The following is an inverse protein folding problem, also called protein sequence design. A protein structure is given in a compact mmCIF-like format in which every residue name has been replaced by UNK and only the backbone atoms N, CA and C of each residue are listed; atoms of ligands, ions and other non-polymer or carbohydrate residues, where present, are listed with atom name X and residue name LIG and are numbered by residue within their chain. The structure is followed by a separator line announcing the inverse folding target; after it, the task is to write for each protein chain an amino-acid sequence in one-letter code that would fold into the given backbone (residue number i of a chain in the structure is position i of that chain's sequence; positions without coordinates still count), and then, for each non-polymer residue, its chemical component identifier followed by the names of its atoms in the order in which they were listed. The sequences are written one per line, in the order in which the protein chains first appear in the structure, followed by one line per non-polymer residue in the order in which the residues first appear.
data_IF_833543094476
#
_entry.id   IF_833543094476
#
_cell.length_a   1.000
_cell.length_b   1.000
_cell.length_c   1.000
_cell.angle_alpha   90.00
_cell.angle_beta   90.00
_cell.angle_gamma   90.00
#
_symmetry.space_group_name_H-M   'P 1'
#
loop_
_entity.id
_entity.type
_entity.pdbx_description
1 polymer ?
#
# COMPACT_ATOMS: atom_id res chain seq x y z
N UNK A 1 7.67 -14.83 12.18
CA UNK A 1 8.61 -15.49 11.35
C UNK A 1 9.74 -14.58 11.94
N UNK A 2 10.85 -15.18 10.80
CA UNK A 2 12.32 -14.17 11.29
C UNK A 2 12.61 -13.03 10.44
N UNK A 3 12.96 -12.27 11.08
CA UNK A 3 13.32 -10.81 11.22
C UNK A 3 14.80 -10.81 11.39
N UNK A 4 15.43 -11.12 12.19
CA UNK A 4 16.88 -11.26 12.67
C UNK A 4 17.90 -12.42 11.97
N UNK A 5 19.03 -11.76 11.76
CA UNK A 5 20.32 -13.30 11.00
C UNK A 5 20.30 -14.42 11.90
N UNK A 6 20.41 -14.05 13.04
CA UNK A 6 19.78 -15.44 14.14
C UNK A 6 18.80 -16.20 13.89
N UNK A 7 17.64 -15.74 13.78
CA UNK A 7 16.37 -16.21 13.27
C UNK A 7 16.30 -16.89 11.89
N UNK A 8 17.22 -16.09 10.76
CA UNK A 8 16.88 -16.77 9.49
C UNK A 8 18.06 -18.31 9.96
N UNK A 9 19.28 -18.39 10.75
CA UNK A 9 20.48 -19.27 10.56
C UNK A 9 19.10 -20.61 11.39
N UNK A 10 18.33 -20.26 12.03
CA UNK A 10 17.77 -21.38 12.99
C UNK A 10 16.41 -22.04 11.78
N UNK A 11 16.33 -21.19 10.41
CA UNK A 11 15.97 -22.34 9.72
C UNK A 11 16.71 -22.97 8.77
N UNK A 12 17.63 -23.19 8.77
CA UNK A 12 18.79 -24.21 8.18
C UNK A 12 18.57 -25.78 8.37
N UNK A 13 17.93 -25.95 9.24
CA UNK A 13 17.29 -27.15 9.14
C UNK A 13 16.16 -27.88 8.53
N UNK A 14 15.43 -26.94 8.76
CA UNK A 14 14.53 -26.73 7.78
C UNK A 14 14.69 -26.64 6.22
N UNK A 15 15.81 -25.70 5.82
CA UNK A 15 16.30 -25.93 4.16
C UNK A 15 16.59 -27.19 3.99
N UNK A 16 17.56 -27.65 5.22
CA UNK A 16 18.15 -29.05 4.88
C UNK A 16 17.00 -30.19 4.50
N UNK A 17 16.04 -30.45 5.55
CA UNK A 17 14.78 -31.28 5.19
C UNK A 17 13.99 -31.16 4.13
N UNK A 18 13.84 -29.31 3.71
CA UNK A 18 13.08 -29.44 2.32
C UNK A 18 14.15 -29.78 0.83
N UNK A 19 15.30 -29.92 0.97
CA UNK A 19 16.16 -30.06 -0.08
C UNK A 19 16.29 -31.95 0.16
N UNK A 20 16.47 -32.61 1.11
CA UNK A 20 16.40 -34.00 0.90
C UNK A 20 15.19 -34.70 1.29
N UNK A 21 13.92 -34.19 1.72
CA UNK A 21 12.88 -35.01 1.08
C UNK A 21 11.34 -33.81 1.54
N UNK A 22 11.47 -33.00 -0.11
CA UNK A 22 10.58 -32.48 -0.60
C UNK A 22 8.83 -32.46 0.00
N UNK A 23 8.56 -33.67 -0.25
CA UNK A 23 7.30 -33.88 0.13
C UNK A 23 7.04 -34.55 1.45
N UNK A 24 7.86 -34.65 2.28
CA UNK A 24 7.62 -34.38 4.22
C UNK A 24 7.32 -32.98 4.71
N UNK A 25 7.45 -31.37 2.96
CA UNK A 25 7.59 -30.67 3.91
C UNK A 25 5.54 -30.05 4.27
N UNK A 26 5.11 -29.80 5.14
CA UNK A 26 4.23 -29.27 5.56
C UNK A 26 3.95 -28.38 4.89
N UNK A 27 2.67 -27.62 4.36
CA UNK A 27 1.71 -26.11 4.27
C UNK A 27 2.73 -24.91 5.42
N UNK A 28 2.52 -25.32 6.63
CA UNK A 28 3.16 -24.14 7.17
C UNK A 28 4.60 -24.17 7.75
N UNK A 29 5.51 -24.89 7.35
CA UNK A 29 6.95 -25.54 7.05
C UNK A 29 7.39 -24.68 5.69
N UNK A 30 6.28 -24.78 4.65
CA UNK A 30 6.67 -24.13 3.31
C UNK A 30 6.28 -22.75 3.27
N UNK A 31 5.25 -22.15 4.16
CA UNK A 31 5.43 -20.70 4.24
C UNK A 31 6.17 -19.88 5.02
N UNK A 32 6.89 -20.69 6.17
CA UNK A 32 8.04 -20.20 6.75
C UNK A 32 9.57 -20.27 6.53
N UNK A 33 9.36 -21.24 5.60
CA UNK A 33 10.64 -21.53 4.48
C UNK A 33 10.38 -19.98 3.42
N UNK A 34 9.03 -20.04 2.35
CA UNK A 34 9.42 -18.97 2.40
C UNK A 34 9.23 -17.72 2.42
N UNK A 35 8.99 -17.10 3.61
CA UNK A 35 8.61 -16.18 4.60
C UNK A 35 7.41 -15.45 4.21
N UNK A 36 6.48 -16.38 3.37
CA UNK A 36 5.14 -15.38 3.32
C UNK A 36 4.42 -15.96 4.51
N UNK A 37 3.40 -14.62 4.84
CA UNK A 37 2.61 -14.75 5.61
C UNK A 37 1.87 -16.08 5.48
N UNK A 38 0.59 -16.67 6.59
CA UNK A 38 -0.53 -17.62 6.75
C UNK A 38 -1.19 -17.25 5.29
N UNK A 39 -1.74 -18.48 4.91
CA UNK A 39 -2.46 -18.89 3.63
C UNK A 39 -3.56 -17.70 3.43
N UNK A 40 -4.26 -17.37 4.80
CA UNK A 40 -5.45 -16.85 4.81
C UNK A 40 -4.45 -15.50 5.18
N UNK A 41 -3.96 -14.74 5.34
CA UNK A 41 -3.00 -13.71 5.86
C UNK A 41 -3.02 -13.23 4.21
N UNK A 42 -2.43 -14.27 3.34
CA UNK A 42 -1.69 -13.95 2.04
C UNK A 42 -3.20 -13.48 1.02
N UNK A 43 -4.13 -14.41 0.83
CA UNK A 43 -5.53 -14.38 0.71
C UNK A 43 -6.06 -12.95 1.17
N UNK A 44 -6.18 -13.04 2.54
CA UNK A 44 -6.62 -11.31 2.64
C UNK A 44 -6.19 -10.50 2.12
N UNK A 45 -4.74 -10.28 1.89
CA UNK A 45 -3.95 -9.37 0.69
C UNK A 45 -4.22 -8.94 -0.07
N UNK A 46 -3.99 -9.92 -0.83
CA UNK A 46 -4.34 -10.71 -2.57
C UNK A 46 -5.82 -10.20 -3.06
N UNK A 47 -6.96 -10.80 -2.05
CA UNK A 47 -8.32 -10.10 -2.72
C UNK A 47 -8.22 -8.41 -2.08
N UNK A 48 -7.74 -8.00 -0.33
CA UNK A 48 -7.80 -6.35 -0.69
C UNK A 48 -7.04 -5.35 -1.27
N UNK A 49 -5.74 -5.70 -1.96
CA UNK A 49 -5.11 -4.84 -2.50
C UNK A 49 -5.02 -5.26 -4.18
N UNK A 50 -5.59 -6.47 -4.75
CA UNK A 50 -5.66 -6.67 -6.20
C UNK A 50 -7.24 -6.80 -6.69
N UNK A 51 -8.05 -7.27 -5.82
CA UNK A 51 -9.34 -7.95 -5.83
C UNK A 51 -9.08 -9.36 -6.67
N UNK A 52 -7.61 -9.93 -6.21
CA UNK A 52 -8.27 -11.41 -6.95
C UNK A 52 -7.51 -12.44 -5.51
N UNK A 53 -7.87 -13.85 -5.99
CA UNK A 53 -6.93 -15.20 -5.50
C UNK A 53 -5.72 -15.11 -5.25
N UNK A 54 -4.87 -15.38 -4.62
CA UNK A 54 -3.62 -16.12 -4.19
C UNK A 54 -2.88 -16.78 -5.84
N UNK A 55 -3.91 -17.61 -5.87
CA UNK A 55 -3.66 -18.86 -6.80
C UNK A 55 -3.86 -18.23 -8.49
N UNK A 56 -4.98 -16.82 -8.61
CA UNK A 56 -4.79 -16.45 -10.11
C UNK A 56 -3.90 -15.41 -10.35
N UNK A 57 -3.62 -15.08 -9.28
CA UNK A 57 -2.27 -13.98 -9.02
C UNK A 57 -0.76 -15.29 -9.66
N UNK A 58 -0.76 -16.30 -8.87
CA UNK A 58 0.49 -17.15 -9.41
C UNK A 58 0.19 -17.75 -11.28
N UNK A 59 -1.13 -17.91 -11.17
CA UNK A 59 -1.86 -18.93 -12.00
C UNK A 59 -1.40 -17.45 -13.70
N UNK A 60 -1.60 -15.90 -13.14
CA UNK A 60 -1.29 -14.66 -14.13
C UNK A 60 0.43 -15.00 -14.93
N UNK A 61 1.04 -14.53 -13.41
CA UNK A 61 2.53 -14.20 -13.26
C UNK A 61 3.26 -15.57 -13.62
N UNK A 62 2.70 -16.73 -14.37
CA UNK A 62 3.29 -18.56 -14.40
C UNK A 62 3.07 -18.25 -15.93
N UNK A 63 1.89 -17.69 -16.45
CA UNK A 63 1.24 -17.50 -17.99
C UNK A 63 2.01 -16.62 -18.69
N UNK A 64 2.26 -15.02 -18.31
CA UNK A 64 2.28 -13.84 -18.63
C UNK A 64 2.87 -13.13 -17.50
N UNK A 65 4.03 -13.35 -17.36
CA UNK A 65 4.71 -12.22 -16.27
C UNK A 65 4.57 -10.82 -16.91
N UNK A 66 4.50 -10.78 -18.41
CA UNK A 66 4.45 -9.03 -18.71
C UNK A 66 3.02 -8.55 -18.57
N UNK A 67 2.09 -9.10 -18.21
CA UNK A 67 0.93 -9.23 -18.30
C UNK A 67 0.65 -8.44 -16.83
N UNK A 68 1.67 -8.42 -15.91
CA UNK A 68 1.27 -8.14 -14.41
C UNK A 68 1.83 -6.68 -14.25
N UNK A 69 0.52 -6.09 -13.47
CA UNK A 69 0.89 -4.70 -13.37
C UNK A 69 2.22 -4.85 -11.59
N UNK A 70 2.13 -3.36 -11.87
CA UNK A 70 3.56 -2.81 -10.35
C UNK A 70 2.89 -3.61 -9.40
N UNK A 71 1.42 -3.25 -8.90
CA UNK A 71 0.90 -3.86 -7.27
C UNK A 71 0.72 -5.15 -7.79
N UNK A 72 0.54 -6.20 -8.92
CA UNK A 72 0.46 -7.21 -8.73
C UNK A 72 2.25 -8.09 -8.77
N UNK A 73 3.30 -7.44 -9.23
CA UNK A 73 4.90 -7.88 -9.46
C UNK A 73 5.08 -7.35 -7.92
N UNK A 74 4.87 -6.83 -7.10
CA UNK A 74 5.70 -6.15 -6.14
C UNK A 74 4.57 -6.83 -4.82
N UNK A 75 3.77 -7.17 -4.73
CA UNK A 75 3.03 -8.21 -3.59
C UNK A 75 3.50 -9.50 -3.86
N UNK A 76 3.79 -9.71 -5.16
CA UNK A 76 4.72 -11.61 -5.43
C UNK A 76 6.52 -11.09 -4.85
N UNK A 77 6.78 -9.98 -5.37
CA UNK A 77 8.35 -10.13 -4.58
C UNK A 77 8.12 -9.67 -3.40
N UNK A 78 7.35 -9.12 -2.64
CA UNK A 78 7.51 -8.61 -0.92
C UNK A 78 6.95 -9.97 -0.54
N UNK A 79 6.70 -10.81 -0.83
CA UNK A 79 6.48 -12.96 -0.74
C UNK A 79 5.11 -12.16 0.51
N UNK A 80 4.17 -11.45 -0.35
CA UNK A 80 2.99 -11.66 -0.18
C UNK A 80 2.75 -10.43 1.31
N UNK A 81 3.53 -10.05 1.61
CA UNK A 81 3.62 -8.35 2.63
C UNK A 81 3.38 -7.56 2.20
N UNK A 82 2.61 -6.93 3.24
CA UNK A 82 2.50 -5.50 2.86
C UNK A 82 3.66 -5.05 3.60
N UNK A 83 4.74 -4.41 2.99
CA UNK A 83 5.83 -3.82 3.36
C UNK A 83 5.57 -2.18 3.98
N UNK A 84 5.63 -2.00 4.38
CA UNK A 84 6.01 -0.43 4.97
C UNK A 84 7.53 0.19 4.55
N UNK A 85 7.07 1.86 3.95
CA UNK A 85 8.21 2.30 3.78
C UNK A 85 9.59 2.05 4.42
N UNK A 86 9.41 2.32 5.69
CA UNK A 86 10.06 1.92 6.90
C UNK A 86 10.83 0.34 7.19
N UNK A 87 9.88 -0.34 6.79
CA UNK A 87 10.24 -2.22 6.84
C UNK A 87 11.27 -2.70 5.67
N UNK A 88 12.60 -1.51 5.72
CA UNK A 88 13.60 -1.82 5.11
C UNK A 88 14.89 -2.51 6.06
N UNK A 89 14.61 -3.55 6.74
CA UNK A 89 15.15 -4.09 7.82
C UNK A 89 16.30 -4.96 7.36
N UNK A 90 16.81 -6.21 7.93
CA UNK A 90 17.77 -6.64 7.66
C UNK A 90 17.23 -7.84 7.09
N UNK A 91 16.25 -8.09 6.33
CA UNK A 91 15.73 -8.99 5.26
C UNK A 91 16.59 -8.80 3.81
N UNK A 92 17.20 -7.77 3.82
CA UNK A 92 18.00 -7.49 2.30
C UNK A 92 19.16 -7.47 2.45
N UNK A 93 19.48 -7.46 4.30
CA UNK A 93 21.26 -7.55 4.38
C UNK A 93 21.43 -8.63 4.21
N UNK A 94 21.19 -9.48 5.10
CA UNK A 94 21.47 -10.89 5.53
C UNK A 94 21.60 -11.90 4.56
N UNK A 95 21.44 -11.57 2.90
CA UNK A 95 21.71 -12.11 1.91
C UNK A 95 23.13 -12.03 2.01
N UNK A 96 23.38 -10.35 1.42
CA UNK A 96 24.71 -10.36 1.93
C UNK A 96 25.70 -10.49 2.27
N UNK A 97 25.40 -10.92 4.19
CA UNK A 97 26.05 -11.33 5.10
C UNK A 97 26.34 -12.84 4.85
N UNK A 98 25.79 -13.66 5.03
CA UNK A 98 25.47 -15.51 4.62
C UNK A 98 25.12 -15.63 3.63
N UNK A 99 26.62 -15.75 1.99
CA UNK A 99 25.79 -16.01 0.94
C UNK A 99 26.02 -17.70 0.95
N UNK A 100 26.19 -18.08 1.77
CA UNK A 100 26.18 -19.81 2.35
C UNK A 100 25.26 -20.45 2.22
N UNK A 101 24.18 -19.81 3.90
CA UNK A 101 23.05 -20.17 3.79
C UNK A 101 21.80 -19.59 2.59
N UNK A 102 21.92 -18.36 1.90
CA UNK A 102 21.46 -17.79 0.65
C UNK A 102 21.36 -19.12 -0.25
N UNK A 103 22.35 -20.04 -0.91
CA UNK A 103 22.65 -20.93 -1.46
C UNK A 103 21.57 -21.59 -1.48
N UNK A 104 21.80 -22.17 -0.08
CA UNK A 104 21.05 -23.26 0.17
C UNK A 104 19.65 -23.36 0.34
N UNK A 105 19.27 -21.76 0.86
CA UNK A 105 17.98 -21.34 0.93
C UNK A 105 17.27 -21.81 -0.25
N UNK A 106 18.17 -20.71 -1.85
CA UNK A 106 17.30 -21.12 -2.82
C UNK A 106 17.31 -22.63 -3.13
N UNK A 107 18.11 -23.26 -3.10
CA UNK A 107 17.89 -24.95 -3.29
C UNK A 107 17.05 -25.52 -2.44
N UNK A 108 16.35 -24.96 -1.30
CA UNK A 108 15.56 -25.67 -0.65
C UNK A 108 13.74 -24.90 -1.29
N UNK A 109 14.19 -23.59 -1.87
CA UNK A 109 12.99 -22.95 -2.51
C UNK A 109 12.38 -23.71 -3.89
N UNK A 110 13.16 -24.02 -4.58
CA UNK A 110 13.27 -24.80 -5.60
C UNK A 110 12.64 -26.23 -5.76
N UNK A 111 13.29 -27.00 -4.54
CA UNK A 111 12.41 -28.01 -4.17
C UNK A 111 11.45 -27.87 -3.84
N UNK A 112 10.53 -27.27 -2.83
CA UNK A 112 9.08 -27.08 -2.53
C UNK A 112 7.92 -26.41 -3.03
N UNK A 113 8.75 -25.90 -4.19
CA UNK A 113 7.48 -24.77 -5.02
C UNK A 113 7.21 -25.57 -5.68
N UNK A 114 5.58 -25.40 -6.04
CA UNK A 114 4.83 -25.90 -7.65
C UNK A 114 5.60 -25.20 -8.93
N UNK A 115 5.21 -25.99 -9.78
CA UNK A 115 5.70 -25.30 -11.13
C UNK A 115 5.44 -24.10 -10.97
N UNK A 116 4.13 -23.66 -11.28
CA UNK A 116 3.19 -22.79 -11.37
C UNK A 116 3.92 -21.31 -10.40
N UNK A 117 4.06 -21.74 -8.93
CA UNK A 117 4.97 -20.85 -7.90
C UNK A 117 6.39 -20.43 -8.40
N UNK A 118 6.91 -21.45 -8.87
CA UNK A 118 8.20 -21.55 -9.17
C UNK A 118 8.65 -20.66 -10.71
N UNK A 119 7.78 -20.51 -11.19
CA UNK A 119 7.68 -19.89 -12.41
C UNK A 119 7.22 -18.64 -12.54
N UNK A 120 5.87 -18.16 -11.61
CA UNK A 120 5.73 -16.79 -11.50
C UNK A 120 6.59 -16.40 -10.64
N UNK A 121 7.58 -16.93 -9.36
CA UNK A 121 8.32 -16.10 -8.96
C UNK A 121 9.81 -15.75 -9.68
N UNK A 122 10.22 -16.47 -11.11
CA UNK A 122 11.03 -16.22 -11.17
C UNK A 122 10.98 -15.37 -12.66
N UNK A 123 9.70 -14.97 -13.47
CA UNK A 123 9.02 -13.88 -13.85
C UNK A 123 9.19 -12.68 -13.73
N UNK A 124 8.97 -12.84 -12.01
CA UNK A 124 8.20 -11.45 -11.57
C UNK A 124 10.10 -11.12 -11.11
N UNK A 125 10.68 -12.00 -10.80
CA UNK A 125 12.08 -11.46 -10.73
C UNK A 125 13.04 -11.00 -11.27
N UNK A 126 12.94 -11.45 -12.81
CA UNK A 126 13.62 -10.77 -14.07
C UNK A 126 12.81 -9.43 -14.41
N UNK A 127 11.40 -9.32 -14.41
CA UNK A 127 10.62 -8.44 -14.86
C UNK A 127 10.68 -7.13 -13.78
N UNK A 128 10.73 -7.27 -12.22
CA UNK A 128 10.49 -6.68 -11.56
C UNK A 128 10.73 -5.12 -11.72
N UNK A 129 11.70 -5.16 -12.09
CA UNK A 129 12.52 -3.94 -12.45
C UNK A 129 11.86 -2.76 -13.59
N UNK A 130 11.56 -3.61 -14.90
CA UNK A 130 11.28 -3.27 -16.03
C UNK A 130 9.82 -2.41 -15.54
N UNK A 131 8.93 -3.14 -14.78
CA UNK A 131 7.54 -3.09 -14.71
C UNK A 131 7.39 -2.00 -13.65
N UNK A 132 8.56 -1.75 -12.57
CA UNK A 132 8.67 -0.95 -12.06
C UNK A 132 8.65 0.47 -12.73
N UNK A 133 9.89 0.42 -13.85
CA UNK A 133 10.51 1.81 -14.19
C UNK A 133 8.68 2.58 -15.07
N UNK A 134 8.67 1.42 -15.97
CA UNK A 134 7.18 2.08 -16.45
C UNK A 134 6.30 2.41 -15.88
N UNK A 135 5.90 1.68 -14.71
CA UNK A 135 4.64 2.35 -13.66
C UNK A 135 5.25 3.64 -13.13
N UNK A 136 6.13 3.69 -13.11
CA UNK A 136 6.68 5.10 -12.66
C UNK A 136 6.96 6.13 -13.43
N UNK A 137 7.23 5.85 -14.92
CA UNK A 137 6.96 6.64 -15.98
C UNK A 137 5.78 7.25 -16.05
N UNK A 138 4.38 6.15 -16.15
CA UNK A 138 3.56 6.52 -16.54
C UNK A 138 3.22 7.18 -15.59
N UNK A 139 3.54 6.79 -13.79
CA UNK A 139 2.68 7.55 -13.25
C UNK A 139 3.48 9.32 -13.44
N UNK A 140 4.80 9.31 -13.45
CA UNK A 140 5.38 10.87 -13.44
C UNK A 140 4.32 11.34 -15.02
N UNK A 141 3.92 11.11 -15.93
CA UNK A 141 3.88 11.57 -17.30
C UNK A 141 2.13 11.71 -17.21
N UNK A 142 1.71 10.81 -15.88
CA UNK A 142 0.08 11.21 -14.86
C UNK A 142 0.29 12.80 -14.26
N UNK A 143 1.52 12.72 -13.25
CA UNK A 143 1.84 14.19 -12.41
C UNK A 143 2.13 15.60 -13.56
N UNK A 144 2.93 15.09 -14.61
CA UNK A 144 3.16 16.27 -16.00
C UNK A 144 1.89 16.85 -16.40
N UNK A 145 0.81 16.03 -16.45
CA UNK A 145 -0.66 16.51 -17.28
C UNK A 145 -1.46 17.40 -15.79
N UNK A 146 -0.74 17.21 -14.75
CA UNK A 146 -1.07 18.00 -13.35
C UNK A 146 -0.75 19.49 -13.56
N UNK A 147 -1.52 20.87 -13.16
CA UNK A 147 -0.59 21.70 -13.14
C UNK A 147 0.32 21.72 -12.56
N UNK A 148 1.63 22.56 -12.90
CA UNK A 148 2.82 22.25 -12.03
C UNK A 148 3.31 22.57 -10.65
N UNK A 149 4.38 21.74 -9.97
CA UNK A 149 4.37 22.12 -8.83
C UNK A 149 4.21 23.08 -8.25
N UNK A 150 4.42 24.52 -9.13
CA UNK A 150 4.70 25.82 -8.29
C UNK A 150 3.12 26.44 -8.53
N UNK A 151 2.46 25.87 -9.79
CA UNK A 151 1.01 26.60 -9.67
C UNK A 151 -0.05 26.02 -8.73
N UNK A 152 -0.71 27.10 -8.30
CA UNK A 152 -1.71 26.84 -7.56
C UNK A 152 -2.63 25.78 -8.31
N UNK A 153 -3.51 25.01 -7.27
CA UNK A 153 -4.38 23.65 -7.54
C UNK A 153 -5.57 24.81 -8.38
N UNK A 154 -5.97 24.19 -9.30
CA UNK A 154 -7.16 25.03 -10.50
C UNK A 154 -8.37 25.54 -9.14
N UNK A 155 -8.45 24.81 -7.94
CA UNK A 155 -9.55 25.44 -6.91
C UNK A 155 -9.19 26.28 -5.87
N UNK A 156 -7.70 26.54 -6.04
CA UNK A 156 -6.97 27.79 -5.11
C UNK A 156 -6.76 28.92 -6.10
N UNK A 157 -6.79 28.44 -7.71
CA UNK A 157 -6.45 29.59 -8.32
C UNK A 157 -7.98 30.19 -8.70
N UNK A 158 -8.82 29.70 -8.66
CA UNK A 158 -10.07 30.05 -8.59
C UNK A 158 -10.91 30.76 -7.34
N UNK A 159 -9.76 31.08 -6.65
CA UNK A 159 -10.46 31.83 -5.26
C UNK A 159 -9.56 33.42 -5.50
N UNK A 160 -8.33 32.72 -6.05
CA UNK A 160 -7.84 33.70 -6.58
C UNK A 160 -8.04 34.81 -7.34
N UNK A 161 -8.29 34.03 -8.37
CA UNK A 161 -9.03 35.05 -9.42
C UNK A 161 -10.12 35.68 -8.85
N UNK A 162 -10.92 35.16 -7.96
CA UNK A 162 -11.82 36.27 -7.71
C UNK A 162 -12.10 37.76 -6.71
N UNK A 163 -12.32 38.75 -7.67
CA UNK A 163 -12.04 39.88 -7.26
C UNK A 163 -13.09 40.91 -5.84
N UNK A 164 -14.22 40.34 -5.81
CA UNK A 164 -15.21 40.63 -5.06
C UNK A 164 -15.01 39.82 -3.93
N UNK A 165 -15.11 38.36 -3.65
CA UNK A 165 -14.88 37.52 -2.00
C UNK A 165 -13.99 36.24 -2.38
N UNK A 166 -12.93 36.50 -1.96
CA UNK A 166 -11.83 35.59 -1.70
C UNK A 166 -12.29 34.42 -0.57
N UNK A 167 -13.38 34.84 0.15
CA UNK A 167 -13.78 33.66 1.33
C UNK A 167 -13.32 32.38 1.01
N UNK A 168 -12.79 31.15 1.81
CA UNK A 168 -12.66 30.26 1.41
C UNK A 168 -12.82 29.15 2.69
N UNK A 169 -13.29 28.40 3.26
CA UNK A 169 -13.00 27.36 4.44
C UNK A 169 -14.07 26.35 4.40
N UNK A 170 -14.39 25.63 5.54
CA UNK A 170 -15.04 24.40 6.20
C UNK A 170 -16.43 24.69 6.39
N UNK A 171 -17.39 24.42 5.65
CA UNK A 171 -18.52 23.95 6.58
C UNK A 171 -19.18 22.61 7.15
N UNK A 172 -19.54 22.70 8.05
CA UNK A 172 -19.86 21.91 9.01
C UNK A 172 -21.14 21.50 9.67
N UNK A 173 -21.48 20.35 9.01
CA UNK A 173 -23.47 20.11 9.07
C UNK A 173 -23.09 19.21 10.66
N UNK A 174 -23.94 19.37 11.47
CA UNK A 174 -23.75 18.41 12.67
C UNK A 174 -25.08 18.21 13.47
N UNK A 175 -25.97 17.28 13.83
CA UNK A 175 -27.07 17.06 14.41
C UNK A 175 -26.99 17.93 16.21
N UNK A 176 -28.17 18.79 15.88
CA UNK A 176 -28.50 19.30 17.07
C UNK A 176 -28.44 18.32 18.38
N UNK A 177 -27.77 18.83 19.46
CA UNK A 177 -27.65 18.34 20.97
C UNK A 177 -26.49 16.93 20.85
N UNK A 178 -25.64 17.18 19.74
CA UNK A 178 -24.15 16.30 19.50
C UNK A 178 -23.47 16.49 20.81
N UNK A 179 -23.19 15.51 21.94
CA UNK A 179 -22.06 15.98 22.89
C UNK A 179 -20.77 16.09 22.08
N UNK A 180 -19.98 16.73 23.32
CA UNK A 180 -18.57 16.75 22.88
C UNK A 180 -18.27 17.65 21.30
N UNK A 181 -19.03 18.57 20.86
CA UNK A 181 -19.07 19.12 19.58
C UNK A 181 -17.94 20.57 20.37
N UNK A 182 -18.68 21.27 21.11
CA UNK A 182 -17.60 22.24 21.23
C UNK A 182 -16.28 21.63 21.42
N UNK A 183 -16.18 20.92 21.69
CA UNK A 183 -14.57 20.16 22.30
C UNK A 183 -14.11 19.79 20.27
N UNK A 184 -14.58 19.56 19.69
CA UNK A 184 -14.47 19.51 18.71
C UNK A 184 -14.03 20.69 18.01
N UNK A 185 -14.87 21.85 18.01
CA UNK A 185 -14.88 22.72 17.31
C UNK A 185 -13.68 23.76 18.11
N UNK A 186 -12.65 23.32 19.14
CA UNK A 186 -11.89 23.88 19.70
C UNK A 186 -10.52 23.31 18.97
N UNK A 187 -10.90 21.61 18.70
CA UNK A 187 -9.41 21.31 18.09
C UNK A 187 -9.33 21.79 16.79
N UNK A 188 -10.46 22.13 16.01
CA UNK A 188 -11.09 22.87 14.33
C UNK A 188 -10.71 24.11 14.62
N UNK A 189 -10.33 24.93 15.53
CA UNK A 189 -9.69 26.20 15.55
C UNK A 189 -8.38 26.39 15.58
N UNK A 190 -7.49 24.94 16.18
CA UNK A 190 -6.43 25.21 15.87
C UNK A 190 -5.62 24.37 14.85
N UNK A 191 -6.32 23.82 13.70
CA UNK A 191 -6.81 23.39 12.26
C UNK A 191 -6.59 24.37 11.35
N UNK A 192 -7.93 25.57 11.65
CA UNK A 192 -7.47 26.62 10.93
C UNK A 192 -6.73 27.51 10.81
N UNK A 193 -5.79 27.57 11.92
CA UNK A 193 -4.94 28.50 12.10
C UNK A 193 -3.29 27.67 11.24
N UNK A 194 -3.52 26.33 11.56
CA UNK A 194 -2.38 25.78 10.91
C UNK A 194 -2.31 26.36 9.55
N UNK A 195 -0.88 26.70 8.97
CA UNK A 195 -0.73 26.58 7.71
C UNK A 195 -0.60 25.78 6.65
N UNK A 196 -1.06 25.65 5.64
CA UNK A 196 -0.98 24.82 4.39
C UNK A 196 -0.17 24.86 3.65
N UNK A 197 1.14 24.42 3.50
CA UNK A 197 2.10 23.91 2.49
C UNK A 197 1.38 23.48 1.02
N UNK A 198 0.88 24.51 0.48
CA UNK A 198 0.49 24.22 -0.82
C UNK A 198 0.79 25.70 -1.70
N UNK A 199 0.89 26.12 -2.53
CA UNK A 199 1.53 26.79 -3.65
C UNK A 199 -0.23 27.86 -3.92
N UNK A 200 -0.18 29.19 -3.41
CA UNK A 200 -1.29 30.17 -3.45
C UNK A 200 -1.84 29.82 -2.37
N UNK A 201 -1.56 29.68 -1.43
CA UNK A 201 -2.11 29.47 0.47
C UNK A 201 -1.63 30.94 1.21
N UNK A 202 -0.82 31.27 0.57
CA UNK A 202 -0.13 32.93 0.86
C UNK A 202 -1.41 33.76 0.81
N UNK A 203 -2.00 33.66 -0.72
CA UNK A 203 -2.47 34.43 -1.24
C UNK A 203 -4.22 34.45 -0.98
N UNK A 204 -4.46 33.50 -0.22
CA UNK A 204 -5.90 33.05 0.27
C UNK A 204 -5.96 32.89 2.28
N UNK A 205 -4.88 32.48 2.40
CA UNK A 205 -5.14 32.39 4.17
C UNK A 205 -5.54 33.26 4.77
N UNK A 206 -5.34 34.73 4.60
CA UNK A 206 -6.35 35.66 5.29
C UNK A 206 -7.66 35.56 4.79
N UNK A 207 -8.35 34.81 4.20
CA UNK A 207 -9.71 35.00 3.22
C UNK A 207 -10.23 33.11 4.23
N UNK A 208 -9.72 32.41 4.92
CA UNK A 208 -9.88 31.35 5.73
C UNK A 208 -10.99 31.23 6.50
N UNK A 209 -12.38 30.65 6.41
CA UNK A 209 -13.30 30.66 7.27
C UNK A 209 -13.91 29.25 7.55
N UNK A 210 -14.36 29.38 9.13
CA UNK A 210 -15.05 28.19 9.43
C UNK A 210 -17.10 28.33 9.36
N UNK A 211 -17.66 27.50 9.36
CA UNK A 211 -18.65 27.83 9.68
C UNK A 211 -19.49 26.07 10.62
N UNK A 212 -20.15 26.46 11.01
CA UNK A 212 -21.11 25.38 11.57
C UNK A 212 -22.55 25.36 12.11
N UNK A 213 -22.97 24.57 11.32
CA UNK A 213 -24.84 24.40 10.92
C UNK A 213 -25.09 23.46 11.68
N UNK A 214 -26.01 23.76 13.01
CA UNK A 214 -26.93 22.86 13.45
C UNK A 214 -28.24 22.51 12.62
N UNK A 215 -28.00 20.72 12.43
CA UNK A 215 -29.19 20.54 11.23
C UNK A 215 -30.13 19.72 12.47
N UNK A 216 -31.04 20.00 12.91
CA UNK A 216 -32.35 19.13 13.35
C UNK A 216 -32.60 17.32 12.23
N UNK A 217 -32.12 16.48 13.18
CA UNK A 217 -32.44 15.51 13.19
C UNK A 217 -33.90 15.00 12.27
N UNK A 218 -34.23 15.30 11.24
CA UNK A 218 -35.70 15.04 10.38
C UNK A 218 -35.79 13.71 10.88
N UNK A 219 -36.48 13.51 11.63
CA UNK A 219 -37.24 12.04 11.85
C UNK A 219 -37.81 11.50 10.55
N UNK A 220 -37.85 11.07 9.40
CA UNK A 220 -38.47 10.93 8.24
C UNK A 220 -37.41 10.91 7.00
N UNK A 221 -36.39 9.56 7.47
CA UNK A 221 -36.43 8.53 6.20
C UNK A 221 -37.48 7.65 5.88
N UNK A 222 -38.39 8.31 5.66
CA UNK A 222 -40.02 7.47 4.58
C UNK A 222 -39.66 7.88 3.16
N UNK A 223 -39.16 6.54 2.67
CA UNK A 223 -39.20 6.66 1.10
C UNK A 223 -38.68 7.68 0.07
N UNK A 224 -36.98 7.23 -0.09
CA UNK A 224 -36.84 7.13 -1.64
C UNK A 224 -36.83 5.78 -2.10
N UNK A 225 -38.08 5.50 -2.88
CA UNK A 225 -37.71 4.04 -3.52
C UNK A 225 -37.27 3.57 -3.98
N UNK A 226 -37.62 2.45 -4.06
CA UNK A 226 -37.19 1.02 -5.50
C UNK A 226 -36.56 1.49 -6.18
#
# INVERSE_FOLDING_TARGET
MATTLEEFAQLEPLWDKAIQSPGNISLEEKHQLMEWPTLDEMQANAKKHLGMSVEDLFRKASGDPHSLTYPECRLISDNFRIIGILDDGDRFTWRRKRPDLYTKRNQAREAILTPTELYAIQGVDELFFQIQQEDFEANEAKRQQKPPPHMPREWVQKIIDRTDDKSWGYVFYHPQGMAGWDALMEIFKGVLEMPLYFNGYEDIHEFKFSQFIPVKAEAEIGELKQ
#
